data_IF_665662225291
#
_entry.id   IF_665662225291
#
_cell.length_a   1.000
_cell.length_b   1.000
_cell.length_c   1.000
_cell.angle_alpha   90.00
_cell.angle_beta   90.00
_cell.angle_gamma   90.00
#
_symmetry.space_group_name_H-M   'P 1'
#
loop_
_entity.id
_entity.type
_entity.pdbx_description
1 polymer ?
#
# COMPACT_ATOMS: atom_id res chain seq x y z
N UNK A 1 15.20 1.46 10.32
CA UNK A 1 13.64 1.56 10.74
C UNK A 1 13.22 1.01 9.63
N UNK A 2 11.70 0.05 9.69
CA UNK A 2 11.22 -0.66 8.68
C UNK A 2 9.82 0.78 8.05
N UNK A 3 9.73 0.65 6.80
CA UNK A 3 9.10 1.07 5.95
C UNK A 3 7.77 0.13 5.48
N UNK A 4 6.73 0.80 5.48
CA UNK A 4 5.46 -0.38 5.50
C UNK A 4 4.44 0.56 4.20
N UNK A 5 4.17 -0.20 3.22
CA UNK A 5 3.93 -0.05 2.09
C UNK A 5 2.14 -0.10 1.90
N UNK A 6 1.38 0.88 1.18
CA UNK A 6 -0.08 0.50 1.63
C UNK A 6 -0.47 0.98 0.17
N UNK A 7 -1.44 -0.55 -0.58
CA UNK A 7 -2.28 0.27 -1.52
C UNK A 7 -3.97 -0.10 -1.07
N UNK A 8 -4.00 1.47 -1.21
CA UNK A 8 -5.92 1.98 -0.75
C UNK A 8 -6.99 1.36 -1.37
N UNK A 9 -7.55 0.26 -1.65
CA UNK A 9 -8.79 -0.05 -2.24
C UNK A 9 -9.83 0.16 -1.58
N UNK A 10 -11.38 0.02 -2.50
CA UNK A 10 -12.33 0.43 -2.06
C UNK A 10 -12.88 -0.65 -0.95
N UNK A 11 -12.34 -1.82 -1.02
CA UNK A 11 -12.80 -2.86 -0.03
C UNK A 11 -12.01 -3.58 0.92
N UNK A 12 -10.68 -3.62 0.11
CA UNK A 12 -9.42 -4.09 0.43
C UNK A 12 -7.79 -3.21 0.72
N UNK A 13 -7.15 -3.20 1.23
CA UNK A 13 -6.13 -2.83 1.32
C UNK A 13 -4.74 -3.50 1.79
N UNK A 14 -3.95 -3.73 0.33
CA UNK A 14 -2.69 -4.21 0.47
C UNK A 14 -1.43 -3.80 1.19
N UNK A 15 -0.98 -4.56 2.15
CA UNK A 15 0.20 -4.14 2.94
C UNK A 15 1.57 -4.82 2.88
N UNK A 16 2.57 -4.18 2.41
CA UNK A 16 3.68 -4.59 2.64
C UNK A 16 5.07 -3.81 3.63
N UNK A 17 6.12 -4.43 3.46
CA UNK A 17 6.77 -3.80 4.56
C UNK A 17 8.39 -4.17 4.62
N UNK A 18 9.48 -3.47 4.71
CA UNK A 18 10.60 -3.75 4.37
C UNK A 18 11.07 -4.57 5.82
N UNK A 19 12.50 -5.58 5.52
CA UNK A 19 13.41 -5.46 6.44
C UNK A 19 13.86 -4.11 7.42
N UNK A 20 14.36 -4.71 8.53
CA UNK A 20 14.95 -3.39 9.64
C UNK A 20 16.21 -2.49 9.08
N UNK A 21 16.51 -3.35 7.54
CA UNK A 21 17.64 -2.77 7.40
C UNK A 21 17.29 -1.79 5.53
N UNK A 22 15.74 -1.96 5.72
CA UNK A 22 15.36 -1.53 4.38
C UNK A 22 15.95 -1.70 3.36
N UNK A 23 16.28 -3.37 3.10
CA UNK A 23 16.86 -3.86 1.63
C UNK A 23 16.32 -4.58 0.73
N UNK A 24 15.23 -5.19 1.81
CA UNK A 24 14.29 -6.35 0.68
C UNK A 24 12.88 -5.62 1.11
N UNK A 25 11.90 -6.17 -0.04
CA UNK A 25 10.47 -5.79 0.54
C UNK A 25 9.62 -7.12 0.58
N UNK A 26 8.91 -7.06 1.30
CA UNK A 26 8.23 -8.31 1.29
C UNK A 26 6.66 -8.07 1.69
N UNK A 27 5.58 -8.74 1.05
CA UNK A 27 3.97 -8.83 1.18
C UNK A 27 3.81 -9.13 2.69
N UNK A 28 2.82 -8.61 3.18
CA UNK A 28 2.69 -8.41 4.72
C UNK A 28 1.11 -9.38 5.00
N UNK A 29 -0.02 -8.30 4.66
CA UNK A 29 -0.85 -9.12 4.50
C UNK A 29 -2.28 -8.16 3.64
N UNK A 30 -3.58 -8.33 3.07
CA UNK A 30 -4.37 -8.02 2.40
C UNK A 30 -5.77 -7.69 3.82
N UNK A 31 -5.53 -5.85 4.37
CA UNK A 31 -7.35 -5.94 4.96
C UNK A 31 -8.39 -6.10 4.34
N UNK A 32 -9.20 -6.74 4.88
CA UNK A 32 -10.65 -6.49 4.29
C UNK A 32 -10.91 -5.88 4.73
N UNK A 33 -11.38 -4.51 4.45
CA UNK A 33 -12.78 -3.51 5.34
C UNK A 33 -13.70 -3.15 5.10
N UNK A 34 -14.14 -3.75 3.67
CA UNK A 34 -15.81 -3.48 3.49
C UNK A 34 -16.47 -1.70 3.53
N UNK A 35 -14.95 -1.29 3.12
CA UNK A 35 -15.25 -0.06 3.27
C UNK A 35 -15.19 1.03 4.68
N UNK A 36 -14.90 0.25 5.55
CA UNK A 36 -14.61 0.96 7.15
C UNK A 36 -13.24 1.50 7.35
N UNK A 37 -13.05 2.54 7.50
CA UNK A 37 -11.58 3.01 6.81
C UNK A 37 -11.09 2.32 8.86
N UNK A 38 -11.56 2.55 9.33
CA UNK A 38 -11.51 2.22 10.98
C UNK A 38 -11.21 1.08 10.96
N UNK A 39 -11.62 -0.21 10.38
CA UNK A 39 -10.59 -1.39 10.71
C UNK A 39 -9.39 -1.23 10.03
N UNK A 40 -8.90 -0.66 9.05
CA UNK A 40 -7.59 -0.53 8.72
C UNK A 40 -6.80 -0.09 9.46
N UNK A 41 -7.25 1.15 10.12
CA UNK A 41 -6.43 2.18 11.30
C UNK A 41 -6.28 0.90 12.22
N UNK A 42 -7.14 0.49 12.95
CA UNK A 42 -6.71 -0.63 14.00
C UNK A 42 -6.45 -1.56 14.10
N UNK A 43 -6.13 -2.13 12.31
CA UNK A 43 -4.70 -3.30 11.83
C UNK A 43 -3.77 -2.63 12.18
N UNK A 44 -3.34 -1.40 11.52
CA UNK A 44 -2.44 -0.52 11.25
C UNK A 44 -1.43 -0.46 12.37
N UNK A 45 -2.28 -0.21 13.21
CA UNK A 45 -2.08 0.12 15.01
C UNK A 45 -1.52 -0.89 15.68
N UNK A 46 -2.06 -2.43 15.40
CA UNK A 46 -1.90 -3.54 16.41
C UNK A 46 -0.32 -4.44 14.97
N UNK A 47 0.06 -3.56 13.58
CA UNK A 47 1.32 -4.07 13.04
C UNK A 47 1.80 -2.71 13.72
N UNK A 48 2.14 -1.75 13.82
CA UNK A 48 3.03 -0.76 14.57
C UNK A 48 3.42 -1.26 16.21
N UNK A 49 2.52 -1.70 16.57
CA UNK A 49 3.05 -2.49 18.24
C UNK A 49 3.76 -3.44 17.69
N UNK A 50 3.75 -4.22 16.52
CA UNK A 50 5.15 -5.38 16.22
C UNK A 50 6.04 -5.25 15.73
N UNK A 51 6.32 -3.95 14.93
CA UNK A 51 6.88 -3.59 14.42
C UNK A 51 7.49 -2.18 14.38
N UNK A 52 8.72 -1.85 14.15
CA UNK A 52 9.33 -0.22 14.65
C UNK A 52 9.34 -0.03 12.96
N UNK A 53 8.26 1.21 12.71
CA UNK A 53 8.01 1.44 11.51
C UNK A 53 8.12 3.42 11.65
N UNK A 54 8.93 3.99 10.39
CA UNK A 54 9.16 5.31 10.65
C UNK A 54 8.33 5.92 9.03
N UNK A 55 8.07 5.05 8.52
CA UNK A 55 7.49 5.59 6.92
C UNK A 55 6.32 5.03 6.65
N UNK A 56 5.16 5.34 6.16
CA UNK A 56 4.30 5.13 5.56
C UNK A 56 4.50 5.56 3.92
N UNK A 57 4.45 4.31 2.78
CA UNK A 57 4.18 5.06 1.71
C UNK A 57 2.62 4.37 0.92
N UNK A 58 2.02 5.33 0.46
CA UNK A 58 1.08 5.07 0.10
C UNK A 58 0.86 4.96 -2.07
N UNK A 59 0.13 4.60 -2.62
CA UNK A 59 0.08 4.32 -4.07
C UNK A 59 -1.07 5.79 -4.51
N UNK A 60 -0.94 6.21 -5.10
CA UNK A 60 -1.80 7.18 -5.17
C UNK A 60 -2.96 6.84 -6.71
N UNK A 61 -3.82 6.79 -6.87
CA UNK A 61 -4.93 6.16 -8.02
C UNK A 61 -4.61 7.37 -9.15
N UNK A 62 -3.78 7.60 -9.81
CA UNK A 62 -4.04 8.61 -10.68
C UNK A 62 -4.21 7.96 -12.27
N UNK A 63 -5.33 8.48 -12.72
CA UNK A 63 -5.23 8.10 -14.26
C UNK A 63 -4.65 8.21 -15.32
N UNK A 64 -4.44 7.30 -16.49
CA UNK A 64 -2.95 6.96 -17.10
C UNK A 64 -2.75 8.53 -17.84
N UNK A 65 -3.59 9.76 -17.78
CA UNK A 65 -3.75 10.72 -18.77
C UNK A 65 -3.49 11.74 -17.48
N UNK A 66 -3.11 11.29 -16.71
CA UNK A 66 -2.67 12.23 -15.40
C UNK A 66 -3.73 12.80 -14.50
N UNK A 67 -5.00 12.98 -15.02
CA UNK A 67 -6.59 13.37 -14.34
C UNK A 67 -6.41 13.14 -12.68
N UNK A 68 -6.87 13.58 -11.95
CA UNK A 68 -7.28 13.30 -10.66
C UNK A 68 -8.87 12.44 -10.46
N UNK A 69 -9.36 11.71 -10.11
CA UNK A 69 -10.27 10.80 -9.90
C UNK A 69 -10.99 10.98 -8.44
N UNK A 70 -12.25 10.32 -8.54
CA UNK A 70 -13.03 10.59 -7.27
C UNK A 70 -11.77 9.70 -6.38
N UNK A 71 -11.19 8.47 -6.44
CA UNK A 71 -10.61 7.92 -6.09
C UNK A 71 -9.17 8.67 -5.71
N UNK A 72 -8.51 9.24 -5.70
CA UNK A 72 -7.68 10.48 -5.36
C UNK A 72 -8.09 11.02 -4.26
N UNK A 73 -9.52 11.74 -4.38
CA UNK A 73 -10.05 12.19 -3.39
C UNK A 73 -10.01 11.39 -1.82
N UNK A 74 -10.89 9.99 -2.20
CA UNK A 74 -11.34 9.31 -1.18
C UNK A 74 -9.56 8.89 -0.74
N UNK A 75 -8.77 8.42 -1.46
CA UNK A 75 -7.17 8.31 -1.23
C UNK A 75 -6.85 9.49 -0.16
N UNK A 76 -6.92 10.74 -0.52
CA UNK A 76 -6.33 12.15 0.01
C UNK A 76 -6.79 12.05 1.40
N UNK A 77 -8.15 11.92 1.87
CA UNK A 77 -9.16 11.74 2.95
C UNK A 77 -8.21 10.59 3.83
N UNK A 78 -8.00 9.05 3.24
CA UNK A 78 -7.31 8.48 4.37
C UNK A 78 -6.12 8.99 4.62
N UNK A 79 -5.12 9.52 3.91
CA UNK A 79 -3.90 10.32 4.31
C UNK A 79 -4.17 10.59 5.23
N UNK A 80 -5.05 11.53 5.51
CA UNK A 80 -5.30 12.72 6.04
C UNK A 80 -5.70 11.99 7.74
N UNK A 81 -6.20 11.24 7.46
CA UNK A 81 -6.48 9.81 8.96
C UNK A 81 -5.44 9.44 9.50
N UNK A 82 -4.43 8.60 8.37
CA UNK A 82 -3.44 8.02 8.54
C UNK A 82 -2.27 9.30 9.50
N UNK A 83 -2.30 10.41 8.84
CA UNK A 83 -1.13 11.80 9.40
C UNK A 83 -1.56 11.73 10.84
N UNK A 84 -3.08 12.03 11.49
CA UNK A 84 -3.66 11.95 12.67
C UNK A 84 -3.58 11.51 13.62
N UNK A 85 -3.51 9.98 12.99
CA UNK A 85 -3.53 8.86 14.09
C UNK A 85 -2.17 8.61 14.07
N UNK A 86 -1.29 8.86 13.68
CA UNK A 86 0.55 8.33 12.87
C UNK A 86 0.95 9.25 12.92
N UNK A 87 0.85 10.41 14.07
CA UNK A 87 1.16 11.72 13.95
C UNK A 87 3.06 11.50 14.20
N UNK A 88 3.70 10.90 14.88
CA UNK A 88 5.63 10.89 14.41
C UNK A 88 5.87 9.81 13.14
N UNK A 89 5.02 9.47 12.40
CA UNK A 89 5.52 8.53 11.29
C UNK A 89 5.12 9.70 9.77
N UNK A 90 6.01 9.32 9.15
CA UNK A 90 6.48 10.05 7.74
C UNK A 90 5.68 9.29 6.80
N UNK A 91 4.82 10.42 5.91
CA UNK A 91 3.40 9.54 4.82
C UNK A 91 4.25 10.32 3.43
N UNK A 92 4.35 8.99 2.84
CA UNK A 92 4.95 9.38 1.30
C UNK A 92 3.85 8.69 0.54
N UNK A 93 3.82 9.59 -1.18
CA UNK A 93 2.99 9.16 -1.43
C UNK A 93 3.49 8.84 -2.93
N UNK A 94 3.45 8.03 -3.63
CA UNK A 94 3.62 7.08 -5.41
C UNK A 94 2.65 6.93 -6.13
N UNK A 95 3.14 7.67 -7.08
CA UNK A 95 1.78 6.90 -8.36
C UNK A 95 1.69 5.94 -8.80
N UNK A 96 0.64 4.81 -8.35
CA UNK A 96 0.09 4.14 -9.10
C UNK A 96 0.21 3.41 -10.56
N UNK A 97 0.18 4.28 -11.20
CA UNK A 97 0.38 4.15 -12.78
C UNK A 97 1.94 3.25 -13.03
N UNK A 98 2.79 3.94 -12.42
CA UNK A 98 3.47 2.37 -12.71
C UNK A 98 3.61 1.07 -11.89
N UNK A 99 2.69 0.89 -10.91
CA UNK A 99 3.20 -0.48 -10.02
C UNK A 99 1.78 -1.09 -10.58
N UNK A 100 1.09 -0.67 -10.97
CA UNK A 100 -0.32 -1.78 -10.81
C UNK A 100 -0.34 -2.42 -11.87
N UNK A 101 0.12 -2.09 -13.10
CA UNK A 101 0.34 -2.95 -14.58
C UNK A 101 1.43 -3.83 -14.29
N UNK A 102 2.60 -3.92 -13.24
CA UNK A 102 3.68 -4.87 -13.69
C UNK A 102 2.95 -6.10 -12.48
N UNK A 103 2.26 -6.11 -11.26
CA UNK A 103 1.44 -6.31 -10.12
C UNK A 103 0.51 -7.62 -11.24
N UNK A 104 -0.18 -6.86 -12.23
CA UNK A 104 -0.78 -7.63 -13.07
C UNK A 104 -0.83 -9.02 -13.73
N UNK A 105 0.64 -8.42 -14.53
CA UNK A 105 1.49 -9.38 -15.19
C UNK A 105 2.14 -10.11 -14.73
N UNK A 106 2.75 -10.42 -13.44
CA UNK A 106 3.41 -11.18 -12.74
C UNK A 106 2.35 -11.93 -12.09
N UNK A 107 0.82 -11.72 -11.75
CA UNK A 107 0.04 -12.86 -11.26
C UNK A 107 -0.61 -13.53 -12.44
N UNK A 108 -0.51 -12.71 -13.95
CA UNK A 108 -0.67 -13.57 -15.31
C UNK A 108 0.03 -14.88 -15.82
N UNK A 109 1.51 -14.00 -15.13
CA UNK A 109 2.59 -14.99 -15.18
C UNK A 109 1.88 -16.47 -14.39
N UNK A 110 1.96 -16.09 -13.31
CA UNK A 110 1.88 -17.31 -11.98
C UNK A 110 0.37 -18.39 -12.40
N UNK A 111 0.04 -17.63 -13.12
CA UNK A 111 -1.77 -18.69 -13.33
C UNK A 111 -2.43 -18.73 -12.20
N UNK A 112 -2.75 -17.52 -11.06
CA UNK A 112 -3.36 -18.30 -9.89
C UNK A 112 -4.85 -17.55 -10.37
N UNK A 113 -6.17 -18.70 -9.68
CA UNK A 113 -7.47 -18.44 -9.74
C UNK A 113 -7.63 -17.25 -9.57
N UNK A 114 -8.71 -16.85 -9.82
CA UNK A 114 -9.54 -15.23 -9.89
C UNK A 114 -9.54 -14.57 -8.38
N UNK A 115 -9.69 -15.69 -7.64
CA UNK A 115 -10.54 -15.36 -6.14
C UNK A 115 -8.85 -15.12 -5.29
N UNK A 116 -8.22 -15.78 -5.26
CA UNK A 116 -6.54 -15.35 -4.80
C UNK A 116 -6.07 -14.44 -5.33
N UNK A 117 -6.52 -14.72 -6.59
CA UNK A 117 -5.61 -13.33 -7.66
C UNK A 117 -6.01 -12.21 -6.99
N UNK A 118 -6.49 -11.81 -6.78
CA UNK A 118 -7.33 -10.31 -6.26
C UNK A 118 -6.88 -9.97 -5.10
N UNK A 119 -6.44 -10.40 -3.88
CA UNK A 119 -5.94 -10.97 -3.10
C UNK A 119 -4.52 -10.87 -2.55
N UNK A 120 -3.46 -11.36 -3.68
CA UNK A 120 -2.35 -11.73 -3.73
C UNK A 120 -2.21 -10.15 -5.07
N UNK A 121 -2.79 -9.66 -5.47
CA UNK A 121 -2.66 -8.26 -6.56
C UNK A 121 -2.66 -7.24 -5.41
N UNK A 122 -3.25 -7.38 -4.71
CA UNK A 122 -3.56 -6.18 -3.61
C UNK A 122 -1.83 -5.94 -3.09
N UNK A 123 -1.90 -6.78 -2.39
CA UNK A 123 -0.14 -7.16 -1.42
C UNK A 123 0.87 -7.30 -2.66
N UNK A 124 0.74 -7.82 -3.36
CA UNK A 124 1.48 -7.32 -4.67
C UNK A 124 1.94 -5.95 -4.59
N UNK A 125 0.69 -5.41 -5.11
CA UNK A 125 0.54 -4.01 -5.78
C UNK A 125 1.67 -3.23 -4.40
N UNK A 126 1.30 -3.62 -3.42
CA UNK A 126 1.85 -2.62 -2.16
C UNK A 126 3.23 -2.80 -1.69
N UNK A 127 3.98 -3.92 -2.44
CA UNK A 127 5.58 -4.49 -2.77
C UNK A 127 5.65 -3.64 -3.90
N UNK A 128 5.45 -3.18 -4.54
CA UNK A 128 6.07 -2.69 -5.84
C UNK A 128 5.70 -1.16 -5.40
N UNK A 129 4.96 -0.53 -4.84
CA UNK A 129 4.80 0.71 -4.04
C UNK A 129 5.73 0.99 -3.16
N UNK A 130 6.17 0.02 -2.78
CA UNK A 130 7.02 0.30 -1.41
C UNK A 130 8.44 0.30 -2.23
N UNK A 131 8.59 -0.81 -2.97
CA UNK A 131 10.31 -1.10 -3.82
C UNK A 131 10.38 0.14 -5.06
N UNK A 132 9.28 0.68 -5.64
CA UNK A 132 9.35 2.26 -6.14
C UNK A 132 10.07 3.37 -5.06
N UNK A 133 9.66 3.49 -4.33
CA UNK A 133 10.10 4.24 -3.13
C UNK A 133 11.20 3.88 -3.16
N UNK A 134 11.61 2.77 -2.61
CA UNK A 134 12.93 2.47 -1.88
C UNK A 134 13.93 2.87 -3.12
N UNK A 135 13.93 2.56 -4.56
CA UNK A 135 14.33 2.83 -5.59
C UNK A 135 14.64 4.69 -5.71
N UNK A 136 13.52 5.38 -5.47
CA UNK A 136 13.44 6.86 -5.61
C UNK A 136 14.67 7.41 -4.54
N UNK A 137 14.38 6.49 -3.41
CA UNK A 137 15.25 7.29 -1.98
C UNK A 137 16.79 6.99 -1.99
N UNK A 138 17.12 5.71 -2.84
CA UNK A 138 18.77 5.38 -3.07
C UNK A 138 19.40 5.97 -4.10
#
# INVERSE_FOLDING_TARGET
MRKLGIDYGDARVGVAITDELGITVQGLETINHKGNDKLILKRLEEIFKEYKIDTIVIGIPINMNGTKTERVEVTEKFIHKLKCKFNKVKIEKIDERLTTVAAHKTMNFLNINKYKKKNIVDTISAVYILETYMKKMS
#
